data_IF_309397817625
#
_entry.id   IF_309397817625
#
_cell.length_a   1.000
_cell.length_b   1.000
_cell.length_c   1.000
_cell.angle_alpha   90.00
_cell.angle_beta   90.00
_cell.angle_gamma   90.00
#
_symmetry.space_group_name_H-M   'P 1'
#
loop_
_entity.id
_entity.type
_entity.pdbx_description
1 polymer ?
#
# COMPACT_ATOMS: atom_id res chain seq x y z
N UNK A 1 54.17 31.13 14.97
CA UNK A 1 53.25 30.96 13.51
C UNK A 1 52.62 29.27 13.89
N UNK A 2 51.58 29.59 14.25
CA UNK A 2 50.49 28.56 15.01
C UNK A 2 49.77 28.03 13.50
N UNK A 3 50.05 26.56 12.93
CA UNK A 3 49.42 26.34 12.18
C UNK A 3 48.42 25.55 12.40
N UNK A 4 47.24 26.30 12.46
CA UNK A 4 45.54 25.77 12.04
C UNK A 4 45.33 25.19 11.00
N UNK A 5 45.55 23.94 11.55
CA UNK A 5 44.69 22.61 10.47
C UNK A 5 43.23 22.45 10.82
N UNK A 6 42.73 22.65 9.68
CA UNK A 6 41.31 22.79 10.01
C UNK A 6 40.50 20.82 9.49
N UNK A 7 40.25 20.12 10.45
CA UNK A 7 39.09 19.27 9.94
C UNK A 7 38.13 19.39 9.66
N UNK A 8 37.47 19.36 8.12
CA UNK A 8 36.47 19.25 7.86
C UNK A 8 35.87 17.41 8.11
N UNK A 9 35.05 17.47 9.17
CA UNK A 9 34.24 16.38 9.24
C UNK A 9 33.07 16.24 8.62
N UNK A 10 33.51 15.47 7.53
CA UNK A 10 32.50 14.76 6.85
C UNK A 10 31.46 13.79 7.58
N UNK A 11 30.00 14.75 7.50
CA UNK A 11 29.42 14.19 8.29
C UNK A 11 28.55 12.76 7.31
N UNK A 12 28.82 11.63 7.52
CA UNK A 12 28.02 11.02 6.34
C UNK A 12 26.64 10.45 6.93
N UNK A 13 25.63 11.52 6.21
CA UNK A 13 24.54 11.26 6.44
C UNK A 13 24.12 9.65 6.26
N UNK A 14 24.25 8.61 6.37
CA UNK A 14 23.79 7.32 6.56
C UNK A 14 22.16 7.45 6.27
N UNK A 15 21.61 7.76 5.11
CA UNK A 15 19.72 7.41 4.48
C UNK A 15 19.51 6.29 4.49
N UNK A 16 19.39 5.53 5.71
CA UNK A 16 18.78 3.83 5.96
C UNK A 16 17.57 3.96 5.20
N UNK A 17 17.65 2.36 4.35
CA UNK A 17 16.80 1.85 3.44
C UNK A 17 15.12 2.49 3.93
N UNK A 18 14.78 3.87 3.39
CA UNK A 18 13.25 3.41 3.63
C UNK A 18 12.22 2.64 3.47
N UNK A 19 11.64 2.14 4.84
CA UNK A 19 11.03 0.72 5.01
C UNK A 19 9.84 0.67 4.85
N UNK A 20 9.37 1.23 3.48
CA UNK A 20 7.96 1.64 3.33
C UNK A 20 7.15 0.34 3.29
N UNK A 21 6.07 0.27 3.73
CA UNK A 21 5.11 -1.27 3.48
C UNK A 21 5.07 -1.49 1.43
N UNK A 22 5.19 -2.33 1.83
CA UNK A 22 4.58 -2.86 -0.02
C UNK A 22 3.43 -3.56 -0.38
N UNK A 23 2.96 -3.27 -1.27
CA UNK A 23 1.61 -4.31 -1.57
C UNK A 23 1.90 -4.46 -3.08
N UNK A 24 1.45 -5.85 -3.10
CA UNK A 24 1.58 -6.80 -4.28
C UNK A 24 0.19 -7.65 -4.85
N UNK A 25 0.05 -7.66 -5.91
CA UNK A 25 -1.11 -8.23 -6.41
C UNK A 25 -0.93 -9.44 -7.54
N UNK A 26 -1.18 -10.54 -7.80
CA UNK A 26 -0.68 -11.18 -9.09
C UNK A 26 -2.26 -10.76 -9.34
N UNK A 27 -3.36 -10.35 -8.90
CA UNK A 27 -4.62 -9.72 -9.98
C UNK A 27 -4.94 -8.55 -10.30
N UNK A 28 -3.95 -7.44 -9.60
CA UNK A 28 -4.34 -6.04 -9.84
C UNK A 28 -3.09 -5.48 -9.94
N UNK A 29 -2.59 -4.77 -11.01
CA UNK A 29 -1.18 -3.85 -11.01
C UNK A 29 -1.91 -2.30 -10.99
N UNK A 30 -1.17 -1.58 -10.97
CA UNK A 30 -0.65 -0.14 -10.71
C UNK A 30 -1.49 0.90 -11.81
N UNK A 31 -2.47 1.67 -11.93
CA UNK A 31 -2.72 1.79 -13.25
C UNK A 31 -3.48 1.42 -14.34
N UNK A 32 -3.35 -0.31 -13.94
CA UNK A 32 -3.95 -1.06 -14.89
C UNK A 32 -5.35 -1.43 -15.33
N UNK A 33 -6.14 -1.57 -16.39
CA UNK A 33 -7.43 -2.03 -16.21
C UNK A 33 -7.64 -3.50 -15.22
N UNK A 34 -8.64 -3.70 -14.21
CA UNK A 34 -8.88 -4.77 -13.49
C UNK A 34 -10.25 -5.44 -14.08
N UNK A 35 -9.73 -6.93 -14.09
CA UNK A 35 -10.19 -7.96 -14.87
C UNK A 35 -11.92 -8.09 -13.96
N UNK A 36 -12.36 -8.65 -15.14
CA UNK A 36 -13.68 -9.12 -14.51
C UNK A 36 -13.71 -9.75 -13.08
N UNK A 37 -13.00 -10.62 -12.44
CA UNK A 37 -12.95 -11.15 -11.83
C UNK A 37 -13.41 -10.30 -10.78
N UNK A 38 -12.80 -8.94 -10.61
CA UNK A 38 -12.74 -7.98 -9.87
C UNK A 38 -14.27 -6.93 -10.07
N UNK A 39 -14.49 -7.08 -10.71
CA UNK A 39 -15.97 -6.16 -11.23
C UNK A 39 -17.26 -6.36 -10.61
N UNK A 40 -17.59 -5.86 -10.41
CA UNK A 40 -19.12 -5.99 -9.64
C UNK A 40 -20.05 -6.66 -10.59
N UNK A 41 -21.01 -7.47 -9.54
CA UNK A 41 -21.95 -8.37 -10.61
C UNK A 41 -23.45 -7.68 -9.97
N UNK A 42 -23.90 -6.47 -10.42
CA UNK A 42 -25.02 -5.61 -10.22
C UNK A 42 -24.58 -4.34 -10.65
N UNK A 43 -26.65 -3.86 -10.99
CA UNK A 43 -26.30 -2.44 -10.78
C UNK A 43 -25.59 -2.68 -12.67
N UNK A 44 -25.96 -3.50 -13.52
CA UNK A 44 -25.92 -3.53 -14.63
C UNK A 44 -24.06 -4.01 -15.07
N UNK A 45 -23.26 -4.17 -14.31
CA UNK A 45 -22.10 -5.23 -14.51
C UNK A 45 -22.30 -6.67 -14.11
N UNK A 46 -21.38 -7.08 -15.02
CA UNK A 46 -21.25 -9.00 -14.74
C UNK A 46 -19.99 -9.64 -14.73
N UNK A 47 -19.43 -8.85 -13.57
CA UNK A 47 -17.86 -9.42 -13.29
C UNK A 47 -18.57 -10.38 -12.20
N UNK A 48 -17.44 -10.90 -11.78
CA UNK A 48 -17.21 -12.00 -10.58
C UNK A 48 -17.34 -11.48 -9.63
N UNK A 49 -16.97 -9.92 -9.14
CA UNK A 49 -17.43 -9.68 -7.35
C UNK A 49 -16.67 -10.32 -6.76
N UNK A 50 -15.04 -10.76 -6.72
CA UNK A 50 -13.77 -11.17 -6.21
C UNK A 50 -13.17 -10.22 -5.99
N UNK A 51 -12.23 -10.33 -4.58
CA UNK A 51 -11.76 -9.45 -4.34
C UNK A 51 -9.86 -9.89 -4.97
N UNK A 52 -9.39 -9.15 -5.00
CA UNK A 52 -8.09 -9.39 -5.49
C UNK A 52 -7.08 -10.14 -4.43
N UNK A 53 -6.31 -10.94 -4.74
CA UNK A 53 -4.80 -11.39 -3.91
C UNK A 53 -3.98 -10.32 -3.81
N UNK A 54 -4.05 -10.12 -2.20
CA UNK A 54 -3.00 -8.99 -1.90
C UNK A 54 -1.77 -9.21 -0.86
N UNK A 55 -1.15 -9.01 -1.18
CA UNK A 55 0.14 -9.71 -0.41
C UNK A 55 0.97 -8.21 0.22
N UNK A 56 1.78 -8.45 1.45
CA UNK A 56 2.75 -7.41 1.51
C UNK A 56 3.42 -7.56 2.38
N UNK A 57 4.64 -6.61 2.02
CA UNK A 57 5.97 -7.06 2.63
C UNK A 57 6.68 -5.51 3.52
N UNK A 58 7.47 -6.06 4.24
CA UNK A 58 8.34 -4.88 4.97
C UNK A 58 7.55 -3.87 6.05
N UNK A 59 6.38 -4.53 6.31
CA UNK A 59 6.18 -3.41 7.48
C UNK A 59 6.33 -3.13 8.63
N UNK A 60 6.59 -2.20 8.66
CA UNK A 60 6.91 -1.80 10.14
C UNK A 60 7.21 -2.74 11.42
N UNK A 61 8.39 -2.70 11.81
CA UNK A 61 8.37 -3.24 13.27
C UNK A 61 7.66 -3.73 14.43
N UNK A 62 6.95 -2.67 14.53
CA UNK A 62 5.83 -2.07 15.53
C UNK A 62 4.56 -2.40 15.76
N UNK A 63 3.99 -2.92 13.89
CA UNK A 63 3.05 -2.93 13.61
C UNK A 63 1.99 -3.86 14.61
N UNK A 64 0.71 -3.53 14.79
CA UNK A 64 -0.42 -4.39 15.64
C UNK A 64 -1.14 -4.71 15.00
N UNK A 65 -1.85 -3.88 13.67
CA UNK A 65 -2.69 -4.71 12.98
C UNK A 65 -2.64 -3.90 11.50
N UNK A 66 -3.36 -4.88 10.34
CA UNK A 66 -3.47 -4.54 9.17
C UNK A 66 -4.92 -3.62 9.18
N UNK A 67 -5.21 -2.75 7.86
CA UNK A 67 -6.52 -2.71 7.39
C UNK A 67 -6.41 -2.71 5.71
N UNK A 68 -7.18 -3.26 5.06
CA UNK A 68 -7.54 -3.06 3.88
C UNK A 68 -8.80 -2.17 3.32
N UNK A 69 -8.36 -1.20 2.35
CA UNK A 69 -9.61 -0.66 1.55
C UNK A 69 -9.68 -0.06 -0.04
N UNK A 70 -10.61 -0.93 -0.39
CA UNK A 70 -10.86 -0.41 -2.00
C UNK A 70 -11.63 0.76 -2.01
N UNK A 71 -11.47 1.53 -3.00
CA UNK A 71 -12.07 2.89 -2.63
C UNK A 71 -12.10 3.51 -3.92
N UNK A 72 -12.99 3.75 -4.21
CA UNK A 72 -13.52 4.94 -5.72
C UNK A 72 -13.45 6.08 -5.37
N UNK A 73 -12.48 7.03 -5.72
CA UNK A 73 -12.87 8.39 -5.91
C UNK A 73 -13.32 9.01 -6.65
N UNK A 74 -13.68 8.73 -7.69
CA UNK A 74 -14.25 9.26 -8.72
C UNK A 74 -16.00 8.83 -8.69
N UNK A 75 -16.19 8.03 -8.11
CA UNK A 75 -17.56 7.84 -7.81
C UNK A 75 -18.96 8.72 -7.19
N UNK A 76 -19.74 9.34 -8.34
CA UNK A 76 -20.47 10.49 -8.03
C UNK A 76 -21.75 10.70 -7.33
N UNK A 77 -20.69 10.46 -6.22
CA UNK A 77 -21.49 10.59 -4.85
C UNK A 77 -21.42 12.17 -3.64
N UNK A 78 -20.42 12.41 -4.27
CA UNK A 78 -20.31 13.88 -3.15
C UNK A 78 -18.93 13.08 -2.01
N UNK A 79 -18.91 11.73 -2.08
CA UNK A 79 -17.73 10.80 -0.99
C UNK A 79 -17.22 9.68 -1.20
N UNK A 80 -17.49 9.92 -2.93
CA UNK A 80 -16.58 8.57 -3.68
C UNK A 80 -17.26 7.11 -2.83
N UNK A 81 -16.80 5.93 -3.15
CA UNK A 81 -17.71 4.80 -3.19
C UNK A 81 -16.27 3.55 -1.95
N UNK A 82 -16.49 3.27 -0.95
CA UNK A 82 -16.07 2.47 -0.28
C UNK A 82 -16.13 1.10 -0.88
N UNK A 83 -15.34 0.03 -1.62
CA UNK A 83 -16.37 -0.86 -2.21
C UNK A 83 -15.76 -2.30 -1.54
N UNK A 84 -14.66 -2.02 -0.59
CA UNK A 84 -14.13 -3.00 0.79
C UNK A 84 -13.59 -2.16 1.77
N UNK A 85 -13.75 -2.55 3.09
CA UNK A 85 -13.41 -2.14 4.14
C UNK A 85 -12.86 -3.47 5.43
N UNK A 86 -11.87 -3.61 5.42
CA UNK A 86 -11.25 -4.58 6.68
C UNK A 86 -10.30 -4.03 7.41
N UNK A 87 -10.40 -4.38 8.89
CA UNK A 87 -9.49 -4.05 9.72
C UNK A 87 -9.34 -5.06 10.65
N UNK A 88 -8.69 -4.68 11.71
CA UNK A 88 -8.03 -5.65 12.56
C UNK A 88 -7.00 -7.18 12.66
N UNK A 89 -6.74 -7.11 11.04
CA UNK A 89 -5.97 -7.87 10.47
C UNK A 89 -4.51 -8.21 11.12
N UNK A 90 -4.40 -9.16 11.82
CA UNK A 90 -3.20 -9.95 12.48
C UNK A 90 -2.41 -9.43 12.14
N UNK A 91 -1.07 -9.10 12.62
CA UNK A 91 0.23 -8.51 11.87
C UNK A 91 1.07 -9.70 11.41
N UNK A 92 0.70 -10.83 11.72
CA UNK A 92 1.19 -12.04 11.67
C UNK A 92 0.81 -12.42 9.86
N UNK A 93 -0.10 -11.98 9.45
CA UNK A 93 -1.03 -11.90 8.19
C UNK A 93 0.17 -11.33 7.18
N UNK A 94 0.34 -11.86 6.17
CA UNK A 94 1.32 -11.13 5.01
C UNK A 94 0.55 -11.72 3.69
N UNK A 95 -0.72 -12.07 3.64
CA UNK A 95 -0.97 -12.11 2.40
C UNK A 95 -1.85 -13.29 2.58
#
# INVERSE_FOLDING_TARGET
MARFTLFIGLCLLFAGPLHALELHSPDIHAGKRISDTQVFNGFGCQGRNVSPALSWSDAPADTKSFAITAYDPDAPTGSGWWHWVVFNIPPSVTG
#
